data_IF_354844906413
#
_entry.id   IF_354844906413
#
_cell.length_a   1.000
_cell.length_b   1.000
_cell.length_c   1.000
_cell.angle_alpha   90.00
_cell.angle_beta   90.00
_cell.angle_gamma   90.00
#
_symmetry.space_group_name_H-M   'P 1'
#
loop_
_entity.id
_entity.type
_entity.pdbx_description
1 polymer ?
#
# COMPACT_ATOMS: atom_id res chain seq x y z
N UNK A 1 5.13 -20.54 30.20
CA UNK A 1 5.96 -19.31 30.17
C UNK A 1 6.22 -18.35 28.99
N UNK A 2 6.87 -18.83 27.74
CA UNK A 2 6.93 -18.56 26.47
C UNK A 2 6.00 -18.16 26.01
N UNK A 3 4.86 -19.05 26.03
CA UNK A 3 3.70 -18.42 24.96
C UNK A 3 2.75 -17.33 25.58
N UNK A 4 2.62 -16.99 26.59
CA UNK A 4 1.92 -15.35 27.53
C UNK A 4 2.75 -14.42 27.19
N UNK A 5 4.02 -14.07 27.29
CA UNK A 5 4.89 -12.87 26.40
C UNK A 5 4.07 -13.14 24.87
N UNK A 6 4.02 -13.96 24.52
CA UNK A 6 4.03 -13.77 22.53
C UNK A 6 2.57 -13.69 22.61
N UNK A 7 1.75 -13.76 23.11
CA UNK A 7 0.19 -13.27 23.18
C UNK A 7 0.13 -11.58 23.26
N UNK A 8 0.78 -11.12 24.67
CA UNK A 8 0.56 -9.63 24.97
C UNK A 8 1.28 -9.02 24.02
N UNK A 9 2.49 -9.14 23.41
CA UNK A 9 2.99 -8.61 22.41
C UNK A 9 2.12 -8.19 20.89
N UNK A 10 1.44 -9.72 20.51
CA UNK A 10 0.48 -9.56 19.21
C UNK A 10 -0.67 -8.62 19.45
N UNK A 11 -1.04 -8.78 20.89
CA UNK A 11 -2.03 -7.62 21.91
C UNK A 11 -1.73 -6.50 21.51
N UNK A 12 -0.43 -5.71 22.11
CA UNK A 12 -0.13 -4.56 22.07
C UNK A 12 0.26 -3.99 20.07
N UNK A 13 0.50 -4.69 19.83
CA UNK A 13 0.29 -4.93 18.37
C UNK A 13 -0.59 -4.20 17.81
N UNK A 14 -1.41 -5.09 17.86
CA UNK A 14 -3.11 -5.60 17.08
C UNK A 14 -3.70 -3.71 18.25
N UNK A 15 -3.68 -4.11 19.00
CA UNK A 15 -4.06 -2.41 19.52
C UNK A 15 -3.45 -1.03 19.18
N UNK A 16 -2.36 -1.39 18.85
CA UNK A 16 -1.67 -0.14 17.96
C UNK A 16 -2.04 0.15 16.66
N UNK A 17 -2.65 -1.22 15.80
CA UNK A 17 -3.16 -0.98 14.53
C UNK A 17 -4.34 -0.41 14.26
N UNK A 18 -4.99 -0.50 15.76
CA UNK A 18 -6.25 -0.38 15.93
C UNK A 18 -6.73 0.99 16.06
N UNK A 19 -5.95 2.02 16.40
CA UNK A 19 -5.62 3.26 16.93
C UNK A 19 -4.57 4.02 16.22
N UNK A 20 -3.55 3.49 14.93
CA UNK A 20 -3.00 4.16 14.39
C UNK A 20 -2.69 3.90 12.98
N UNK A 21 -3.13 4.60 11.97
CA UNK A 21 -3.00 4.42 10.60
C UNK A 21 -1.78 4.90 9.84
N UNK A 22 -0.80 4.77 9.63
CA UNK A 22 0.28 5.93 8.91
C UNK A 22 -0.34 5.99 7.74
N UNK A 23 -0.69 5.52 7.06
CA UNK A 23 -1.10 5.86 5.23
C UNK A 23 -2.32 4.54 5.00
N UNK A 24 -2.99 5.71 3.81
CA UNK A 24 -3.75 4.48 3.08
C UNK A 24 -3.65 4.73 1.20
N UNK A 25 -3.48 3.81 0.66
CA UNK A 25 -3.07 3.29 -0.84
C UNK A 25 -4.74 3.20 -1.68
N UNK A 26 -4.96 3.91 -2.34
CA UNK A 26 -6.44 3.79 -3.03
C UNK A 26 -6.12 3.41 -4.27
N UNK A 27 -5.74 2.39 -5.27
CA UNK A 27 -6.46 2.17 -6.71
C UNK A 27 -7.28 1.93 -7.17
N UNK A 28 -7.36 2.34 -8.12
CA UNK A 28 -9.25 2.15 -9.08
C UNK A 28 -8.68 1.06 -10.35
N UNK A 29 -9.52 0.95 -10.92
CA UNK A 29 -10.06 0.42 -12.51
C UNK A 29 -9.48 -0.94 -12.16
N UNK A 30 -9.78 -2.19 -13.03
CA UNK A 30 -9.58 -3.90 -13.07
C UNK A 30 -8.15 -4.33 -13.31
N UNK A 31 -7.42 -4.45 -12.21
CA UNK A 31 -6.38 -4.11 -12.32
C UNK A 31 -5.84 -5.28 -10.94
N UNK A 32 -4.59 -5.87 -11.01
CA UNK A 32 -3.95 -6.61 -10.36
C UNK A 32 -3.07 -5.42 -9.50
N UNK A 33 -2.54 -5.35 -7.97
CA UNK A 33 -1.66 -4.58 -7.39
C UNK A 33 -1.13 -5.58 -6.17
N UNK A 34 0.48 -5.31 -6.75
CA UNK A 34 1.49 -6.17 -5.80
C UNK A 34 2.14 -4.48 -4.89
N UNK A 35 2.23 -5.47 -3.79
CA UNK A 35 2.98 -4.22 -2.66
C UNK A 35 4.23 -4.83 -2.35
N UNK A 36 5.68 -4.09 -2.48
CA UNK A 36 6.49 -5.03 -1.88
C UNK A 36 7.25 -4.09 -0.76
N UNK A 37 7.83 -5.07 0.63
CA UNK A 37 8.57 -3.96 1.16
C UNK A 37 10.22 -3.92 0.81
N UNK A 38 10.55 -2.95 0.77
CA UNK A 38 11.95 -2.56 0.24
C UNK A 38 13.29 -3.45 0.43
N UNK A 39 13.67 -4.11 -0.42
CA UNK A 39 14.80 -4.90 0.12
C UNK A 39 14.20 -6.48 -0.21
N UNK A 40 12.78 -6.29 -1.01
CA UNK A 40 12.20 -8.11 -0.68
C UNK A 40 11.78 -7.96 -2.24
N UNK A 41 11.68 -9.29 -2.40
CA UNK A 41 11.69 -9.74 -4.10
C UNK A 41 10.32 -10.32 -4.43
N UNK A 42 9.61 -10.70 -3.00
CA UNK A 42 8.00 -11.04 -2.73
C UNK A 42 7.45 -10.15 -2.22
N UNK A 43 6.02 -10.22 -2.86
CA UNK A 43 4.99 -9.31 -2.67
C UNK A 43 4.50 -9.30 -0.76
N UNK A 44 4.70 -8.53 0.11
CA UNK A 44 4.38 -8.67 1.19
C UNK A 44 2.45 -8.41 1.43
N UNK A 45 1.73 -7.95 0.18
CA UNK A 45 0.44 -8.15 0.05
C UNK A 45 0.28 -7.78 -1.44
N UNK A 46 -0.73 -8.18 -1.34
CA UNK A 46 -1.44 -7.88 -3.00
C UNK A 46 -3.06 -8.16 -3.07
N UNK A 47 -3.47 -7.71 -4.58
CA UNK A 47 -4.91 -7.53 -5.12
C UNK A 47 -4.73 -8.68 -6.35
N UNK A 48 -4.96 -9.81 -6.55
CA UNK A 48 -5.18 -10.87 -7.72
C UNK A 48 -6.71 -10.87 -8.13
N UNK A 49 -7.59 -10.69 -9.25
CA UNK A 49 -8.57 -11.00 -9.73
C UNK A 49 -9.70 -11.11 -8.30
N UNK A 50 -9.24 -9.30 -7.93
CA UNK A 50 -10.28 -8.76 -6.67
C UNK A 50 -10.36 -9.76 -5.54
N UNK A 51 -9.03 -10.59 -5.49
CA UNK A 51 -8.65 -11.22 -3.88
C UNK A 51 -7.38 -10.67 -3.35
N UNK A 52 -8.05 -10.05 -2.41
CA UNK A 52 -6.55 -9.82 -1.29
C UNK A 52 -6.00 -10.43 -0.53
N UNK A 53 -4.99 -10.38 -0.36
CA UNK A 53 -3.91 -11.35 0.24
C UNK A 53 -2.98 -10.27 0.91
N UNK A 54 -2.61 -10.67 2.26
CA UNK A 54 -1.59 -10.00 3.09
C UNK A 54 -0.87 -11.12 3.82
N UNK A 55 0.87 -11.64 3.64
CA UNK A 55 1.61 -12.22 4.37
C UNK A 55 1.63 -12.31 5.85
N UNK A 56 1.81 -13.10 6.39
CA UNK A 56 1.58 -13.13 7.91
C UNK A 56 2.56 -12.30 8.39
N UNK A 57 2.11 -11.98 9.22
CA UNK A 57 3.31 -10.53 10.00
C UNK A 57 3.08 -9.52 9.02
N UNK A 58 2.88 -8.98 8.50
CA UNK A 58 3.28 -8.24 7.53
C UNK A 58 2.23 -6.81 8.47
N UNK A 59 2.41 -5.60 8.20
CA UNK A 59 1.89 -4.48 9.14
C UNK A 59 1.16 -3.67 7.76
N UNK A 60 0.25 -4.13 7.04
CA UNK A 60 -0.60 -4.08 5.79
C UNK A 60 -2.19 -4.60 6.26
N UNK A 61 -3.51 -4.24 6.26
CA UNK A 61 -4.31 -4.64 5.81
C UNK A 61 -4.70 -4.48 4.12
N UNK A 62 -5.40 -5.21 3.95
CA UNK A 62 -6.14 -4.71 2.19
C UNK A 62 -6.97 -5.49 2.22
N UNK A 63 -8.07 -4.49 1.46
CA UNK A 63 -9.43 -4.02 1.52
C UNK A 63 -9.51 -3.90 0.09
N UNK A 64 -11.32 -4.98 -0.39
CA UNK A 64 -11.42 -4.94 -2.04
C UNK A 64 -13.17 -4.16 -1.57
N UNK A 65 -13.32 -2.87 -2.13
CA UNK A 65 -14.50 -2.14 -1.98
C UNK A 65 -14.93 -1.91 -3.52
N UNK A 66 -15.86 -2.70 -4.60
CA UNK A 66 -16.01 -2.69 -5.82
C UNK A 66 -14.81 -3.01 -6.50
N UNK A 67 -14.32 -1.99 -7.35
CA UNK A 67 -13.40 -1.69 -8.41
C UNK A 67 -12.34 -0.86 -7.36
N UNK A 68 -12.75 -0.89 -6.06
CA UNK A 68 -11.22 -0.14 -5.75
C UNK A 68 -10.44 -0.99 -4.90
N UNK A 69 -9.05 -1.08 -4.41
CA UNK A 69 -7.86 -1.86 -4.04
C UNK A 69 -7.32 -0.67 -2.89
N UNK A 70 -7.27 -1.09 -1.59
CA UNK A 70 -7.21 -0.55 -0.68
C UNK A 70 -5.91 -1.07 0.48
N UNK A 71 -5.07 -0.65 0.53
CA UNK A 71 -4.16 -0.81 1.01
C UNK A 71 -3.94 -0.41 2.27
N UNK A 72 -4.13 -0.30 3.66
CA UNK A 72 -3.58 0.36 4.92
C UNK A 72 -2.74 0.07 5.85
N UNK A 73 -1.34 1.10 5.89
CA UNK A 73 -0.37 0.84 6.33
C UNK A 73 -0.57 1.40 8.12
N UNK A 74 0.39 0.62 8.41
CA UNK A 74 0.23 0.84 9.81
C UNK A 74 1.72 0.92 10.92
N UNK A 75 3.05 1.35 9.51
CA UNK A 75 3.93 1.63 10.14
C UNK A 75 4.87 2.54 9.04
N UNK A 76 5.70 2.74 9.65
CA UNK A 76 6.69 3.65 8.57
C UNK A 76 7.70 3.68 7.39
N UNK A 77 7.80 2.11 7.13
CA UNK A 77 8.35 1.65 6.53
C UNK A 77 7.84 2.11 4.74
N UNK A 78 9.30 1.49 3.84
CA UNK A 78 8.94 1.91 3.11
C UNK A 78 8.57 0.65 2.05
N UNK A 79 7.54 1.52 1.19
CA UNK A 79 6.77 0.29 0.13
C UNK A 79 7.20 0.44 -1.06
N UNK A 80 7.42 -0.47 -2.52
CA UNK A 80 7.34 -0.12 -3.54
C UNK A 80 5.85 -0.86 -3.80
N UNK A 81 4.80 -0.26 -4.90
CA UNK A 81 4.03 -0.82 -5.66
C UNK A 81 4.38 -1.09 -7.03
N UNK A 82 3.27 -2.32 -7.59
CA UNK A 82 3.05 -2.65 -8.98
C UNK A 82 1.72 -2.29 -9.46
N UNK A 83 1.51 -1.67 -10.28
CA UNK A 83 -0.13 -1.81 -10.76
C UNK A 83 -0.08 -2.72 -12.31
N UNK A 84 -1.33 -4.07 -12.61
CA UNK A 84 -0.97 -4.34 -13.67
C UNK A 84 -2.68 -4.51 -14.13
N UNK A 85 -2.51 -3.86 -15.48
CA UNK A 85 -3.83 -3.72 -15.70
C UNK A 85 -4.49 -5.16 -15.96
N UNK A 86 -5.59 -5.74 -15.84
CA UNK A 86 -6.15 -6.83 -16.22
C UNK A 86 -7.44 -6.38 -16.81
N UNK A 87 -7.44 -5.00 -17.42
CA UNK A 87 -8.85 -4.73 -18.20
C UNK A 87 -7.97 -3.06 -18.61
N UNK A 88 -8.72 -2.42 -19.80
CA UNK A 88 -8.67 -1.10 -20.27
C UNK A 88 -9.44 -0.19 -19.29
N UNK A 89 -8.69 1.28 -19.62
CA UNK A 89 -9.42 2.16 -18.91
C UNK A 89 -8.73 3.36 -17.98
N UNK A 90 -8.40 3.59 -17.38
CA UNK A 90 -7.74 4.55 -16.28
C UNK A 90 -7.69 4.41 -14.77
N UNK A 91 -6.56 4.55 -14.86
CA UNK A 91 -5.89 4.25 -13.53
C UNK A 91 -5.78 5.55 -13.01
N UNK A 92 -6.71 5.83 -11.42
CA UNK A 92 -6.59 6.39 -10.61
C UNK A 92 -5.70 5.66 -8.91
N UNK A 93 -4.77 6.53 -8.93
CA UNK A 93 -3.72 6.17 -7.61
C UNK A 93 -4.02 7.40 -6.38
N UNK A 94 -4.70 7.21 -5.45
CA UNK A 94 -4.47 7.93 -4.13
C UNK A 94 -3.78 7.55 -3.29
N UNK A 95 -3.03 8.34 -2.06
CA UNK A 95 -2.00 8.24 -1.49
C UNK A 95 -2.37 9.47 -0.33
N UNK A 96 -3.03 8.73 1.00
CA UNK A 96 -3.07 9.65 2.09
C UNK A 96 -1.81 9.10 3.11
N UNK A 97 -1.56 10.29 3.71
CA UNK A 97 -0.95 10.16 5.17
C UNK A 97 -0.89 10.68 5.96
N UNK A 98 -1.20 10.27 7.46
CA UNK A 98 -1.60 10.59 8.35
C UNK A 98 -0.79 10.62 9.59
N UNK A 99 -1.16 11.73 10.15
CA UNK A 99 -0.28 12.13 11.74
C UNK A 99 -0.41 11.22 13.01
N UNK A 100 0.91 11.80 13.40
CA UNK A 100 0.20 10.44 14.88
C UNK A 100 -0.91 10.46 15.59
N UNK A 101 -1.28 11.49 15.33
CA UNK A 101 -3.13 12.19 16.02
C UNK A 101 -4.49 10.96 15.16
N UNK A 102 -3.72 10.90 13.98
CA UNK A 102 -4.53 10.39 13.30
C UNK A 102 -5.23 11.24 12.28
N UNK A 103 -5.21 12.48 12.23
CA UNK A 103 -5.56 13.85 11.43
C UNK A 103 -5.17 13.29 9.92
N UNK A 104 -5.52 14.01 8.60
CA UNK A 104 -4.55 13.18 7.53
C UNK A 104 -3.71 14.72 7.43
N UNK A 105 -2.74 14.11 7.14
CA UNK A 105 -1.31 15.14 6.88
C UNK A 105 -1.26 15.75 5.45
N UNK A 106 -1.60 14.48 5.03
CA UNK A 106 -1.20 14.60 3.44
C UNK A 106 -1.73 14.09 2.71
N UNK A 107 -2.66 14.59 1.19
CA UNK A 107 -2.34 13.60 0.01
C UNK A 107 -1.88 13.91 -0.91
N UNK A 108 -1.49 12.67 -1.85
CA UNK A 108 -0.84 12.66 -3.61
C UNK A 108 -1.87 12.16 -4.02
N UNK A 109 -1.96 12.48 -5.10
CA UNK A 109 -2.89 11.92 -6.22
C UNK A 109 -2.26 12.02 -7.66
N UNK A 110 -2.60 10.54 -8.42
CA UNK A 110 -2.44 10.65 -9.91
C UNK A 110 -3.52 10.09 -10.54
N UNK A 111 -4.46 10.85 -11.29
CA UNK A 111 -5.54 10.35 -12.01
C UNK A 111 -5.15 10.50 -13.57
N UNK A 112 -6.39 9.73 -13.98
CA UNK A 112 -6.13 9.18 -15.27
C UNK A 112 -5.18 8.56 -15.96
N UNK A 113 -4.43 7.68 -15.37
CA UNK A 113 -3.32 7.15 -16.34
C UNK A 113 -4.26 6.06 -16.98
N UNK A 114 -3.70 6.02 -18.25
CA UNK A 114 -4.02 5.24 -19.59
C UNK A 114 -3.49 3.89 -19.38
N UNK A 115 -4.50 2.83 -18.86
CA UNK A 115 -4.36 1.55 -18.53
C UNK A 115 -4.86 0.34 -19.88
N UNK A 116 -3.71 -0.41 -20.28
CA UNK A 116 -4.47 -1.54 -20.75
C UNK A 116 -4.21 -2.70 -20.14
N UNK A 117 -4.78 -3.89 -20.78
CA UNK A 117 -4.54 -5.55 -19.97
C UNK A 117 -2.83 -5.58 -20.48
N UNK A 118 -2.42 -6.09 -19.20
CA UNK A 118 -1.05 -5.84 -19.05
C UNK A 118 -0.14 -5.20 -18.74
N UNK A 119 -0.55 -3.76 -19.26
CA UNK A 119 0.23 -2.72 -18.84
C UNK A 119 0.96 -2.48 -16.96
N UNK A 120 2.13 -2.31 -17.18
CA UNK A 120 2.58 -1.81 -15.39
C UNK A 120 2.97 -0.87 -15.38
N UNK A 121 2.65 -0.04 -14.24
CA UNK A 121 3.22 0.61 -13.73
C UNK A 121 3.92 0.33 -12.38
N UNK A 122 4.42 1.56 -11.79
CA UNK A 122 5.46 1.45 -10.65
C UNK A 122 5.14 2.55 -10.01
N UNK A 123 5.32 2.71 -8.44
CA UNK A 123 5.54 3.67 -7.75
C UNK A 123 6.34 3.07 -6.47
N UNK A 124 6.79 4.22 -5.57
CA UNK A 124 7.77 4.15 -4.27
C UNK A 124 7.79 5.34 -3.69
N UNK A 125 7.75 4.88 -2.69
CA UNK A 125 7.79 5.93 -1.04
C UNK A 125 9.22 5.92 -1.12
N UNK A 126 10.02 7.14 -1.41
CA UNK A 126 11.26 7.17 -0.37
C UNK A 126 10.90 8.29 0.46
N UNK A 127 12.10 8.35 1.49
CA UNK A 127 12.69 8.67 2.49
C UNK A 127 12.93 10.64 1.94
N UNK A 128 12.46 11.42 2.22
CA UNK A 128 13.13 12.89 1.99
C UNK A 128 14.37 13.01 3.04
N UNK A 129 15.41 13.66 2.42
CA UNK A 129 15.91 13.92 2.86
C UNK A 129 16.57 14.84 3.91
N UNK A 130 16.56 14.01 5.61
CA UNK A 130 16.48 15.07 7.11
C UNK A 130 14.98 15.05 7.34
N UNK A 131 13.73 14.01 6.67
CA UNK A 131 12.47 14.38 7.67
C UNK A 131 11.84 13.28 7.83
N UNK A 132 10.41 12.91 8.18
CA UNK A 132 9.82 11.96 8.34
C UNK A 132 9.30 11.87 6.93
N UNK A 133 9.17 12.88 6.15
CA UNK A 133 8.25 12.84 5.16
C UNK A 133 8.24 11.68 4.01
N UNK A 134 7.66 11.22 3.26
CA UNK A 134 7.97 10.06 2.20
C UNK A 134 7.44 10.81 0.88
N UNK A 135 8.60 10.96 -0.23
CA UNK A 135 8.68 11.50 -1.51
C UNK A 135 7.89 10.14 -2.53
N UNK A 136 6.93 10.86 -3.40
CA UNK A 136 6.26 9.68 -4.18
C UNK A 136 7.11 9.91 -5.28
N UNK A 137 7.81 8.70 -6.02
CA UNK A 137 8.69 9.00 -7.03
C UNK A 137 7.79 8.84 -8.32
N UNK A 138 6.60 9.18 -8.30
CA UNK A 138 5.92 8.89 -9.67
C UNK A 138 4.81 7.65 -9.39
N UNK A 139 3.90 7.35 -10.51
CA UNK A 139 3.60 6.06 -10.56
C UNK A 139 4.07 6.49 -12.25
N UNK A 140 4.89 5.57 -12.62
CA UNK A 140 5.68 5.46 -13.94
C UNK A 140 5.48 4.06 -14.79
N UNK A 141 5.15 4.38 -16.21
CA UNK A 141 4.85 3.23 -16.90
C UNK A 141 6.05 2.12 -17.07
N UNK A 142 6.63 1.29 -16.61
CA UNK A 142 7.78 0.21 -17.40
C UNK A 142 8.11 0.31 -18.55
N UNK A 143 9.17 0.70 -18.43
CA UNK A 143 9.69 0.51 -20.50
C UNK A 143 9.26 -0.13 -21.37
N UNK A 144 8.81 -0.64 -22.51
CA UNK A 144 8.42 -1.97 -22.76
C UNK A 144 9.84 -2.59 -23.12
#
# INVERSE_FOLDING_TARGET
MKDNEKHRDLYEQYKRLEEWQARKYTAACPLAVYVYQNGQQDPVAWVEDNQPVCAEGSMISVIVEGDQKIFLFYDNAQYGFRYVGNGAGNLDVTIQEFDQAGALARTVAYIALPLSVGQAYTSKGTKSEGGNDLLYDGVEANGR
#
